data_IF_813545633457
#
_entry.id   IF_813545633457
#
_cell.length_a   1.000
_cell.length_b   1.000
_cell.length_c   1.000
_cell.angle_alpha   90.00
_cell.angle_beta   90.00
_cell.angle_gamma   90.00
#
_symmetry.space_group_name_H-M   'P 1'
#
loop_
_entity.id
_entity.type
_entity.pdbx_description
1 polymer ?
#
# COMPACT_ATOMS: atom_id res chain seq x y z
N UNK A 1 -7.03 16.73 9.33
CA UNK A 1 -6.96 15.73 11.14
C UNK A 1 -7.44 14.19 10.43
N UNK A 2 -8.06 13.70 10.30
CA UNK A 2 -8.15 11.89 9.80
C UNK A 2 -6.89 11.71 9.25
N UNK A 3 -5.92 11.79 8.51
CA UNK A 3 -5.23 11.18 7.96
C UNK A 3 -3.95 11.06 9.19
N UNK A 4 -3.36 12.14 10.24
CA UNK A 4 -2.90 11.75 11.68
C UNK A 4 -3.26 11.08 12.74
N UNK A 5 -4.97 10.98 12.50
CA UNK A 5 -5.36 9.30 13.29
C UNK A 5 -4.88 7.89 12.94
N UNK A 6 -5.45 7.98 11.21
CA UNK A 6 -4.76 6.61 10.24
C UNK A 6 -3.62 6.32 10.33
N UNK A 7 -2.77 7.54 10.43
CA UNK A 7 -1.26 7.11 10.94
C UNK A 7 -0.36 6.65 12.69
N UNK A 8 -1.43 6.84 13.17
CA UNK A 8 -1.54 6.57 14.66
C UNK A 8 -1.68 5.15 14.65
N UNK A 9 -2.74 5.03 14.43
CA UNK A 9 -3.46 3.52 13.92
C UNK A 9 -2.49 2.36 13.16
N UNK A 10 -2.20 3.22 12.11
CA UNK A 10 -1.51 1.93 11.11
C UNK A 10 0.21 2.03 12.18
N UNK A 11 0.65 2.70 12.78
CA UNK A 11 2.04 2.58 13.32
C UNK A 11 1.88 2.20 14.83
N UNK A 12 0.59 2.16 15.26
CA UNK A 12 0.87 1.17 16.32
C UNK A 12 0.27 -0.09 15.68
N UNK A 13 -0.29 -1.24 15.19
CA UNK A 13 0.06 -1.89 14.29
C UNK A 13 0.89 -2.37 13.78
N UNK A 14 1.98 -1.55 12.94
CA UNK A 14 3.21 -2.00 12.44
C UNK A 14 3.93 -2.78 13.52
N UNK A 15 4.06 -1.61 14.67
CA UNK A 15 4.72 -2.11 15.97
C UNK A 15 4.31 -3.28 16.58
N UNK A 16 3.30 -4.00 16.29
CA UNK A 16 2.85 -5.06 16.88
C UNK A 16 3.44 -6.25 16.28
N UNK A 17 2.97 -5.89 14.20
CA UNK A 17 3.78 -6.77 13.76
C UNK A 17 5.06 -7.23 13.35
N UNK A 18 5.71 -6.01 13.69
CA UNK A 18 7.53 -6.34 13.06
C UNK A 18 8.15 -6.51 14.59
N UNK A 19 7.54 -6.82 15.79
CA UNK A 19 7.98 -7.29 16.81
C UNK A 19 8.49 -8.74 16.52
N UNK A 20 9.75 -8.88 17.05
CA UNK A 20 10.54 -10.01 16.28
C UNK A 20 9.84 -11.84 16.69
N UNK A 21 8.60 -11.76 17.70
CA UNK A 21 7.99 -12.85 18.36
C UNK A 21 6.78 -13.01 17.68
N UNK A 22 6.52 -11.77 16.81
CA UNK A 22 4.88 -11.54 16.38
C UNK A 22 4.77 -12.85 15.27
N UNK A 23 5.57 -13.48 14.59
CA UNK A 23 5.29 -14.63 13.96
C UNK A 23 4.55 -13.88 12.50
N UNK A 24 4.13 -13.20 12.57
CA UNK A 24 2.97 -12.39 11.47
C UNK A 24 4.17 -12.00 10.04
N UNK A 25 3.50 -12.06 8.84
CA UNK A 25 4.08 -11.78 7.68
C UNK A 25 3.35 -9.97 7.65
N UNK A 26 4.40 -9.13 7.34
CA UNK A 26 3.21 -7.59 7.22
C UNK A 26 2.94 -7.69 5.79
N UNK A 27 3.10 -8.23 5.04
CA UNK A 27 2.86 -8.08 3.72
C UNK A 27 1.37 -8.88 3.65
N UNK A 28 1.64 -9.99 4.44
CA UNK A 28 0.36 -11.03 4.57
C UNK A 28 -0.65 -9.79 5.37
N UNK A 29 -0.62 -9.60 6.32
CA UNK A 29 -1.31 -8.30 6.87
C UNK A 29 -1.90 -7.40 6.07
N UNK A 30 -1.17 -6.81 5.97
CA UNK A 30 -1.59 -5.80 4.56
C UNK A 30 -2.67 -5.63 3.33
N UNK A 31 -2.01 -7.26 2.75
CA UNK A 31 -3.22 -7.36 1.69
C UNK A 31 -4.55 -8.23 2.60
N UNK A 32 -4.72 -8.78 3.98
CA UNK A 32 -5.62 -9.08 4.77
C UNK A 32 -6.39 -7.55 4.61
N UNK A 33 -5.89 -6.43 4.81
CA UNK A 33 -6.71 -5.00 5.57
C UNK A 33 -7.05 -4.82 4.30
N UNK A 34 -6.48 -5.09 2.92
CA UNK A 34 -7.19 -4.14 2.01
C UNK A 34 -8.25 -5.07 1.25
N UNK A 35 -8.02 -6.67 1.43
CA UNK A 35 -9.12 -7.34 1.25
C UNK A 35 -10.50 -6.93 1.98
N UNK A 36 -10.20 -6.86 3.34
CA UNK A 36 -11.56 -6.29 4.41
C UNK A 36 -11.60 -4.81 3.75
N UNK A 37 -11.15 -4.42 3.30
CA UNK A 37 -11.24 -2.67 2.84
C UNK A 37 -12.72 -2.88 1.71
N UNK A 38 -11.59 -4.10 0.70
CA UNK A 38 -12.59 -4.05 -0.50
C UNK A 38 -13.88 -5.19 -0.77
N UNK A 39 -13.89 -5.89 0.39
CA UNK A 39 -15.20 -6.36 1.13
C UNK A 39 -16.19 -4.98 1.42
N UNK A 40 -15.75 -4.51 2.46
CA UNK A 40 -16.46 -3.05 2.28
C UNK A 40 -16.85 -2.10 1.47
N UNK A 41 -16.19 -2.26 0.32
CA UNK A 41 -16.58 -1.16 -0.63
C UNK A 41 -17.51 -2.23 -1.53
N UNK A 42 -17.25 -3.33 -1.82
CA UNK A 42 -18.10 -4.48 -2.65
C UNK A 42 -19.60 -4.70 -2.09
N UNK A 43 -20.06 -4.49 -0.71
CA UNK A 43 -21.14 -4.73 0.04
C UNK A 43 -21.49 -3.57 1.11
N UNK A 44 -22.12 -2.44 0.33
CA UNK A 44 -22.94 -1.22 0.46
C UNK A 44 -23.70 -1.68 1.84
N UNK A 45 -24.47 -2.66 2.21
CA UNK A 45 -24.95 -2.77 3.54
C UNK A 45 -24.46 -3.00 5.00
N UNK A 46 -23.17 -3.94 4.40
CA UNK A 46 -21.82 -4.27 5.38
C UNK A 46 -21.69 -3.03 5.92
N UNK A 47 -21.25 -2.32 4.78
CA UNK A 47 -20.41 -0.77 5.17
C UNK A 47 -21.34 0.12 5.93
N UNK A 48 -22.63 0.02 5.44
CA UNK A 48 -24.11 0.94 6.28
C UNK A 48 -23.99 0.14 7.74
N UNK A 49 -24.06 -0.74 7.40
CA UNK A 49 -24.25 -1.33 9.26
C UNK A 49 -23.11 -0.95 10.39
N UNK A 50 -21.70 -1.28 9.63
CA UNK A 50 -20.50 -0.52 10.24
C UNK A 50 -20.62 0.89 10.83
N UNK A 51 -21.10 1.66 9.89
CA UNK A 51 -20.88 3.11 9.88
C UNK A 51 -22.02 3.72 10.83
N UNK A 52 -23.54 3.07 10.41
CA UNK A 52 -23.67 3.62 11.37
C UNK A 52 -23.75 3.46 12.53
N UNK A 53 -24.04 5.00 13.42
CA UNK A 53 -24.21 5.18 15.11
C UNK A 53 -25.22 4.46 15.91
N UNK A 54 -26.21 3.88 15.38
CA UNK A 54 -27.66 3.06 15.54
C UNK A 54 -27.86 2.30 15.91
N UNK A 55 -26.15 1.20 15.29
CA UNK A 55 -26.10 0.00 15.45
C UNK A 55 -24.81 -0.45 16.67
N UNK A 56 -25.21 -0.86 17.52
CA UNK A 56 -24.08 -1.27 18.63
C UNK A 56 -22.74 -2.04 18.28
N UNK A 57 -21.65 -1.53 19.15
CA UNK A 57 -20.77 -2.15 18.75
C UNK A 57 -20.28 -3.57 18.94
N UNK A 58 -21.01 -4.47 20.04
CA UNK A 58 -21.21 -5.69 20.33
C UNK A 58 -21.69 -6.37 18.45
N UNK A 59 -22.53 -5.99 18.37
CA UNK A 59 -23.59 -6.34 16.63
C UNK A 59 -22.47 -6.36 16.04
N UNK A 60 -21.50 -5.04 15.46
CA UNK A 60 -20.91 -4.96 14.82
C UNK A 60 -19.63 -5.71 14.25
N UNK A 61 -19.01 -6.36 15.95
CA UNK A 61 -17.96 -6.98 16.18
C UNK A 61 -18.59 -8.65 15.89
N UNK A 62 -19.47 -8.69 15.92
CA UNK A 62 -20.51 -9.97 15.56
C UNK A 62 -20.37 -10.35 14.27
N UNK A 63 -21.09 -9.19 13.22
CA UNK A 63 -21.24 -9.51 11.56
C UNK A 63 -19.45 -9.20 11.73
N UNK A 64 -18.70 -8.45 11.56
CA UNK A 64 -17.19 -8.84 11.75
C UNK A 64 -16.14 -10.10 11.85
N UNK A 65 -16.60 -10.72 12.84
CA UNK A 65 -16.56 -12.36 13.24
C UNK A 65 -16.96 -12.78 12.37
N UNK A 66 -18.00 -12.96 12.15
CA UNK A 66 -18.52 -13.73 10.95
C UNK A 66 -18.22 -13.34 9.36
N UNK A 67 -17.66 -12.59 8.71
CA UNK A 67 -17.12 -11.93 7.70
C UNK A 67 -16.09 -12.59 7.90
N UNK A 68 -15.41 -12.79 8.71
CA UNK A 68 -13.96 -13.33 8.64
C UNK A 68 -13.57 -14.77 9.46
N UNK A 69 -14.75 -15.30 8.96
CA UNK A 69 -14.66 -17.06 9.81
C UNK A 69 -13.96 -17.43 8.40
N UNK A 70 -13.05 -18.51 8.75
CA UNK A 70 -12.81 -19.06 7.79
C UNK A 70 -11.54 -18.47 6.54
N UNK A 71 -11.56 -17.34 7.03
CA UNK A 71 -10.19 -16.41 6.14
C UNK A 71 -8.92 -16.61 6.86
N UNK A 72 -8.95 -17.27 7.64
CA UNK A 72 -7.06 -17.59 8.38
C UNK A 72 -6.48 -16.14 8.71
N UNK A 73 -7.28 -14.96 8.79
CA UNK A 73 -6.62 -13.91 9.45
C UNK A 73 -6.23 -14.22 10.93
N UNK A 74 -4.72 -13.77 11.40
CA UNK A 74 -4.94 -13.75 12.41
C UNK A 74 -5.30 -12.92 13.41
N UNK A 75 -5.29 -13.58 14.77
CA UNK A 75 -5.89 -12.79 16.00
C UNK A 75 -5.71 -11.44 16.02
N UNK A 76 -4.41 -10.80 15.88
CA UNK A 76 -4.26 -9.78 16.28
C UNK A 76 -4.74 -8.63 14.98
N UNK A 77 -4.89 -9.02 13.97
CA UNK A 77 -5.24 -8.56 12.73
C UNK A 77 -7.32 -8.15 13.48
N UNK A 78 -7.95 -9.29 13.35
CA UNK A 78 -8.97 -9.14 14.10
C UNK A 78 -9.11 -8.73 15.27
N UNK A 79 -8.37 -8.78 16.30
CA UNK A 79 -8.39 -7.27 17.56
C UNK A 79 -8.47 -5.93 17.04
N UNK A 80 -7.82 -5.69 16.24
CA UNK A 80 -7.12 -4.55 15.36
C UNK A 80 -8.44 -3.58 14.80
N UNK A 81 -9.04 -4.92 13.50
CA UNK A 81 -10.52 -4.22 13.42
C UNK A 81 -11.17 -3.99 14.43
N UNK A 82 -11.64 -4.74 15.35
CA UNK A 82 -12.56 -4.54 16.72
C UNK A 82 -12.20 -3.03 17.35
N UNK A 83 -10.85 -2.91 17.65
CA UNK A 83 -10.37 -1.74 18.09
C UNK A 83 -10.56 -0.28 16.93
N UNK A 84 -10.87 -0.47 15.75
CA UNK A 84 -11.26 0.65 14.96
C UNK A 84 -12.74 0.72 14.70
N UNK A 85 -13.28 -0.31 15.07
CA UNK A 85 -14.94 -0.33 15.17
C UNK A 85 -15.16 0.21 16.27
N UNK A 86 -14.72 -0.15 17.23
CA UNK A 86 -15.16 0.66 18.71
C UNK A 86 -15.19 2.14 18.73
N UNK A 87 -13.93 2.31 18.29
CA UNK A 87 -13.71 3.97 17.72
C UNK A 87 -14.51 4.69 17.05
N UNK A 88 -15.02 4.10 16.24
CA UNK A 88 -16.03 4.67 15.21
C UNK A 88 -15.59 4.85 14.22
N UNK A 89 -13.78 4.39 13.95
CA UNK A 89 -12.85 4.70 12.28
C UNK A 89 -12.94 3.76 11.95
N UNK A 90 -13.86 3.09 11.70
CA UNK A 90 -14.12 1.98 10.06
C UNK A 90 -13.77 2.96 8.95
N UNK A 91 -14.49 3.93 8.95
CA UNK A 91 -14.29 4.85 7.38
C UNK A 91 -12.77 5.11 7.23
N UNK A 92 -11.47 4.69 7.90
CA UNK A 92 -10.60 5.20 7.50
C UNK A 92 -9.82 4.29 7.81
N UNK A 93 -10.45 2.90 7.10
CA UNK A 93 -9.74 1.60 7.21
C UNK A 93 -8.51 1.73 6.06
N UNK A 94 -8.83 2.12 5.02
CA UNK A 94 -7.98 2.49 3.76
C UNK A 94 -7.23 3.34 4.09
N UNK A 95 -7.19 4.25 4.34
CA UNK A 95 -5.78 5.26 4.87
C UNK A 95 -5.14 4.50 6.42
N UNK A 96 -5.85 3.85 6.71
CA UNK A 96 -4.45 3.29 7.54
C UNK A 96 -4.49 1.95 6.73
N UNK A 97 -4.83 1.20 6.37
CA UNK A 97 -3.77 0.14 5.36
C UNK A 97 -2.74 0.84 4.31
N UNK A 98 -2.91 2.30 3.64
CA UNK A 98 -1.90 2.62 3.02
C UNK A 98 -1.05 3.08 4.17
N UNK A 99 -1.24 3.64 4.74
CA UNK A 99 0.06 4.34 5.72
C UNK A 99 0.53 3.16 7.15
N UNK A 100 0.16 1.67 6.78
CA UNK A 100 0.66 0.70 7.53
C UNK A 100 1.93 0.12 6.48
N UNK A 101 1.19 -0.02 5.18
CA UNK A 101 1.97 0.16 4.02
C UNK A 101 3.59 0.63 4.63
N UNK A 102 3.13 1.90 4.40
CA UNK A 102 4.47 3.07 4.30
C UNK A 102 5.39 2.68 5.64
N UNK A 103 4.84 2.87 6.59
CA UNK A 103 5.27 2.15 7.89
C UNK A 103 5.66 0.78 8.20
N UNK A 104 5.45 -0.29 7.21
CA UNK A 104 6.53 -1.53 7.09
C UNK A 104 7.62 -1.09 6.33
N UNK A 105 7.07 -0.59 5.31
CA UNK A 105 8.31 -0.54 4.36
C UNK A 105 9.52 0.41 4.85
N UNK A 106 9.18 1.62 5.68
CA UNK A 106 9.84 2.42 5.96
C UNK A 106 11.10 1.84 7.35
N UNK A 107 10.50 0.93 7.86
CA UNK A 107 11.44 0.43 9.22
C UNK A 107 12.34 -1.10 8.20
N UNK A 108 11.45 -1.48 7.19
CA UNK A 108 12.11 -2.42 6.45
C UNK A 108 13.25 -2.21 5.48
N UNK A 109 13.36 -1.33 5.67
CA UNK A 109 14.29 -0.30 4.63
C UNK A 109 14.03 -0.99 2.93
N UNK A 110 12.79 -0.62 2.69
CA UNK A 110 12.04 -0.90 1.14
C UNK A 110 11.73 0.64 0.99
N UNK A 111 12.32 0.96 -0.18
CA UNK A 111 11.43 1.70 -0.54
C UNK A 111 11.01 1.63 -1.90
N UNK A 112 9.79 2.82 -2.03
CA UNK A 112 8.54 1.99 -3.00
C UNK A 112 9.22 2.90 -4.28
N UNK A 113 9.26 2.41 -5.08
CA UNK A 113 9.08 3.00 -6.61
C UNK A 113 8.10 3.05 -7.64
N UNK A 114 7.68 4.15 -8.39
CA UNK A 114 6.30 4.41 -9.24
C UNK A 114 7.26 4.09 -10.50
N UNK A 115 7.04 2.95 -11.43
CA UNK A 115 7.50 2.82 -12.67
C UNK A 115 6.72 3.25 -13.91
N UNK A 116 6.58 4.12 -14.35
CA UNK A 116 5.94 4.28 -15.82
C UNK A 116 6.58 3.86 -16.73
N UNK A 117 6.31 2.88 -17.53
CA UNK A 117 6.94 2.38 -19.12
C UNK A 117 5.29 3.08 -20.04
N UNK A 118 6.23 3.03 -21.66
CA UNK A 118 5.17 3.18 -22.63
C UNK A 118 4.52 2.58 -22.92
N UNK A 119 4.94 0.57 -22.73
CA UNK A 119 4.35 -0.33 -22.84
C UNK A 119 4.31 -1.24 -21.68
N UNK A 120 3.07 -1.76 -21.61
CA UNK A 120 3.18 -2.92 -20.76
C UNK A 120 4.54 -3.87 -20.75
N UNK A 121 5.19 -3.68 -18.89
CA UNK A 121 6.28 -5.31 -19.15
C UNK A 121 5.83 -6.21 -18.88
N UNK A 122 6.38 -7.22 -19.43
CA UNK A 122 7.07 -8.58 -19.15
C UNK A 122 7.10 -8.54 -17.33
N UNK A 123 7.18 -9.90 -17.15
CA UNK A 123 7.78 -10.04 -15.53
C UNK A 123 9.23 -10.49 -15.13
N UNK A 124 9.82 -10.82 -16.72
CA UNK A 124 11.09 -10.89 -16.39
C UNK A 124 11.62 -9.53 -16.51
N UNK A 125 11.19 -8.31 -17.51
CA UNK A 125 11.54 -7.07 -17.47
C UNK A 125 11.14 -6.32 -16.14
N UNK A 126 10.03 -6.91 -15.35
CA UNK A 126 9.75 -5.90 -14.51
C UNK A 126 10.82 -6.25 -13.22
N UNK A 127 11.05 -7.69 -13.31
CA UNK A 127 12.36 -8.58 -12.13
C UNK A 127 13.28 -7.93 -12.52
N UNK A 128 13.95 -7.81 -13.56
CA UNK A 128 15.79 -6.88 -14.04
C UNK A 128 15.23 -5.57 -13.67
N UNK A 129 14.37 -4.36 -13.56
CA UNK A 129 14.19 -3.20 -13.26
C UNK A 129 14.15 -3.03 -11.94
N UNK A 130 13.58 -4.04 -11.03
CA UNK A 130 13.57 -4.00 -9.90
C UNK A 130 15.17 -4.19 -9.11
N UNK A 131 16.07 -4.85 -9.45
CA UNK A 131 17.25 -5.49 -9.45
C UNK A 131 17.86 -4.10 -9.54
N UNK A 132 18.03 -3.41 -10.84
CA UNK A 132 18.76 -2.25 -11.11
C UNK A 132 18.72 -1.43 -10.19
N UNK A 133 17.69 -1.12 -9.73
CA UNK A 133 16.78 0.05 -9.14
C UNK A 133 17.12 0.03 -7.75
N UNK A 134 17.24 -1.55 -6.96
CA UNK A 134 17.69 -1.89 -5.79
C UNK A 134 19.43 -1.42 -6.03
N UNK A 135 20.21 -1.82 -6.73
CA UNK A 135 21.58 -1.65 -7.21
C UNK A 135 21.73 -0.05 -6.96
N UNK A 136 21.21 0.81 -7.71
CA UNK A 136 21.49 2.01 -7.74
C UNK A 136 20.99 2.86 -6.27
N UNK A 137 19.95 2.30 -5.56
CA UNK A 137 19.51 2.71 -4.46
C UNK A 137 20.41 2.40 -3.35
N UNK A 138 20.70 1.43 -3.35
CA UNK A 138 21.27 0.36 -2.26
C UNK A 138 20.46 -0.44 -1.05
N UNK A 139 18.95 -0.29 -1.28
CA UNK A 139 18.47 -0.49 -0.69
C UNK A 139 17.32 -1.60 -1.14
N UNK A 140 16.29 -2.08 -0.68
CA UNK A 140 15.19 -3.23 -1.23
C UNK A 140 14.15 -1.88 -1.92
N UNK A 141 13.85 -2.37 -2.99
CA UNK A 141 13.24 -1.50 -3.76
C UNK A 141 11.58 -2.26 -4.15
N UNK A 142 10.24 -1.97 -3.70
CA UNK A 142 8.91 -2.27 -4.29
C UNK A 142 8.27 -1.41 -5.44
N UNK A 143 8.73 -1.94 -6.73
CA UNK A 143 8.26 -1.25 -7.61
C UNK A 143 6.45 -1.44 -8.10
N UNK A 144 6.06 -0.45 -8.24
CA UNK A 144 4.61 -0.37 -8.51
C UNK A 144 4.76 0.02 -10.22
N UNK A 145 4.12 -0.91 -11.26
CA UNK A 145 4.63 -0.39 -12.60
C UNK A 145 2.98 0.26 -12.99
N UNK A 146 3.20 1.21 -13.94
CA UNK A 146 1.76 1.43 -14.73
C UNK A 146 2.23 1.87 -16.20
N UNK A 147 1.44 1.65 -16.98
CA UNK A 147 1.59 2.13 -18.46
C UNK A 147 1.24 3.79 -18.66
N UNK A 148 2.24 4.33 -19.47
CA UNK A 148 1.88 5.85 -19.94
C UNK A 148 2.57 5.79 -21.10
N UNK A 149 1.53 5.84 -22.19
CA UNK A 149 2.16 6.14 -23.41
C UNK A 149 2.72 7.09 -24.01
N UNK A 150 2.23 8.08 -22.94
CA UNK A 150 3.44 9.93 -22.75
C UNK A 150 4.82 9.84 -23.01
N UNK A 151 5.36 8.61 -22.95
CA UNK A 151 6.27 8.49 -22.63
C UNK A 151 7.31 7.92 -24.33
N UNK A 152 6.39 7.85 -25.31
CA UNK A 152 6.80 7.31 -26.53
C UNK A 152 7.83 6.20 -26.26
N UNK A 153 9.16 5.89 -25.23
CA UNK A 153 9.54 4.63 -25.08
C UNK A 153 10.09 4.87 -23.72
N UNK A 154 10.84 3.50 -23.47
CA UNK A 154 11.92 3.46 -22.25
C UNK A 154 11.56 3.59 -20.94
N UNK A 155 11.64 3.90 -19.79
CA UNK A 155 10.68 3.67 -18.22
C UNK A 155 11.28 5.18 -17.96
N UNK A 156 10.19 5.19 -16.80
CA UNK A 156 10.45 6.10 -15.72
C UNK A 156 10.13 6.01 -14.44
N UNK A 157 11.26 6.13 -13.58
CA UNK A 157 10.74 5.51 -11.89
C UNK A 157 11.05 6.75 -11.02
N UNK A 158 9.92 7.10 -10.55
CA UNK A 158 9.88 8.19 -9.29
C UNK A 158 10.46 7.18 -8.08
N UNK A 159 11.45 7.49 -7.21
CA UNK A 159 11.33 6.97 -5.80
C UNK A 159 11.97 8.39 -4.96
N UNK A 160 10.62 8.11 -4.29
CA UNK A 160 10.62 9.75 -3.24
C UNK A 160 10.80 10.51 -3.71
N UNK A 161 11.39 11.41 -3.69
CA UNK A 161 11.57 12.98 -4.55
C UNK A 161 12.36 13.15 -5.83
N UNK A 162 13.32 11.71 -5.96
CA UNK A 162 14.41 11.54 -6.57
C UNK A 162 13.55 10.82 -8.09
N UNK A 163 13.72 11.34 -9.24
CA UNK A 163 13.01 10.67 -10.70
C UNK A 163 14.25 10.16 -11.25
N UNK A 164 14.18 8.91 -11.95
CA UNK A 164 15.55 8.31 -13.08
C UNK A 164 14.40 8.38 -13.88
N UNK A 165 15.10 9.08 -14.50
CA UNK A 165 14.43 9.20 -16.09
C UNK A 165 15.10 8.97 -17.29
N UNK A 166 14.65 7.85 -17.77
CA UNK A 166 15.45 6.16 -18.91
C UNK A 166 14.46 6.75 -19.82
N UNK A 167 13.78 7.58 -20.41
CA UNK A 167 12.34 7.41 -21.38
C UNK A 167 13.40 8.36 -22.49
N UNK A 168 12.69 7.90 -23.74
CA UNK A 168 13.13 8.08 -24.81
C UNK A 168 12.72 10.27 -25.14
N UNK A 169 11.63 10.30 -24.49
CA UNK A 169 11.22 11.49 -24.36
C UNK A 169 12.49 12.42 -23.71
N UNK A 170 12.66 12.03 -22.55
CA UNK A 170 13.57 12.25 -21.53
C UNK A 170 15.08 12.71 -22.02
N UNK A 171 15.42 11.63 -23.19
CA UNK A 171 16.63 11.90 -23.91
C UNK A 171 17.00 12.89 -24.84
N UNK A 172 15.36 13.13 -25.91
CA UNK A 172 15.21 13.98 -26.57
C UNK A 172 15.42 15.14 -26.38
N UNK A 173 14.39 15.89 -25.12
CA UNK A 173 14.63 16.93 -24.37
C UNK A 173 16.02 17.42 -23.95
N UNK A 174 16.55 16.42 -23.40
CA UNK A 174 18.28 16.59 -22.72
C UNK A 174 18.82 17.10 -24.34
N UNK A 175 18.76 16.08 -25.61
CA UNK A 175 19.47 16.40 -26.65
C UNK A 175 19.12 17.88 -26.68
N UNK A 176 18.09 18.05 -27.05
CA UNK A 176 17.48 19.35 -27.34
C UNK A 176 17.94 20.52 -26.90
N UNK A 177 18.03 20.30 -25.39
CA UNK A 177 18.53 21.66 -24.13
C UNK A 177 20.27 21.88 -25.06
N UNK A 178 21.01 20.88 -25.21
CA UNK A 178 22.55 20.92 -25.63
C UNK A 178 22.81 21.11 -26.57
N UNK A 179 22.12 20.92 -27.64
CA UNK A 179 21.81 21.76 -29.32
C UNK A 179 21.66 23.65 -29.09
N UNK A 180 21.07 23.53 -28.44
CA UNK A 180 20.25 25.20 -28.11
C UNK A 180 21.30 26.31 -27.34
N UNK A 181 21.82 25.41 -26.62
CA UNK A 181 23.47 26.22 -25.98
C UNK A 181 24.35 26.53 -27.62
#
# INVERSE_FOLDING_TARGET
MAQAAASRYARALADLVLRPNSGLDPAAVSAQLKAFGETLNSYPELRGVLLSPAVATTRKRAVVSRTLEGSGIPVLVKNFLFVIIDHRRIAMLDDIAEAFEIFVDERSGVVKAAVSSARALDETQKSALAVELARLTGQKVRCEFATDPALVGGVAAKIGSRIYDGSVRGELNALRRRLAE
#
